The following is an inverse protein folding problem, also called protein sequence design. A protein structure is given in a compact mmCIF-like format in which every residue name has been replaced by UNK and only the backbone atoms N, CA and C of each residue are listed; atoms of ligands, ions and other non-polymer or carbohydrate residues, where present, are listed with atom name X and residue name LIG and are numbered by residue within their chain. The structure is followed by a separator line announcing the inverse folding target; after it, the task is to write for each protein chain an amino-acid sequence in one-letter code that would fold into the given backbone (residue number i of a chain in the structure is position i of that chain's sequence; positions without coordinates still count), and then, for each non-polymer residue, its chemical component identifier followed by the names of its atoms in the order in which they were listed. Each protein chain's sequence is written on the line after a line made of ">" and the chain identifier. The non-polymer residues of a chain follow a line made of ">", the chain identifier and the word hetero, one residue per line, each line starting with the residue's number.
data_IF_286939509148
#
_entry.id   IF_286939509148
#
_cell.length_a   1.000
_cell.length_b   1.000
_cell.length_c   1.000
_cell.angle_alpha   90.00
_cell.angle_beta   90.00
_cell.angle_gamma   90.00
#
_symmetry.space_group_name_H-M   'P 1'
#
loop_
_entity.id
_entity.type
_entity.pdbx_description
1 polymer ?
#
# COMPACT_ATOMS: atom_id res chain seq x y z
N UNK A 1 18.67 -21.34 25.62
CA UNK A 1 19.90 -20.95 24.73
C UNK A 1 19.22 -20.25 24.64
N UNK A 2 19.89 -18.74 24.79
CA UNK A 2 20.11 -17.43 24.06
C UNK A 2 19.88 -17.40 22.29
N UNK A 3 18.97 -17.18 21.60
CA UNK A 3 18.90 -17.29 20.02
C UNK A 3 20.27 -16.08 19.29
N UNK A 4 21.14 -15.47 20.13
CA UNK A 4 21.98 -14.91 20.36
C UNK A 4 23.05 -15.94 19.68
N UNK A 5 23.54 -16.73 20.31
CA UNK A 5 24.77 -17.60 20.21
C UNK A 5 24.33 -18.17 18.58
N UNK A 6 23.78 -18.31 17.78
CA UNK A 6 23.43 -19.05 16.44
C UNK A 6 23.82 -18.02 15.22
N UNK A 7 24.42 -17.15 14.95
CA UNK A 7 24.70 -16.24 14.02
C UNK A 7 25.95 -15.10 14.32
N UNK A 8 26.89 -15.54 14.49
CA UNK A 8 27.69 -14.05 14.82
C UNK A 8 27.69 -12.87 13.78
N UNK A 9 27.77 -13.34 12.93
CA UNK A 9 27.86 -13.07 11.35
C UNK A 9 26.91 -11.98 10.46
N UNK A 10 25.62 -12.01 11.10
CA UNK A 10 24.37 -11.10 10.98
C UNK A 10 24.20 -10.41 11.78
N UNK A 11 24.68 -9.50 12.58
CA UNK A 11 24.02 -8.90 13.63
C UNK A 11 25.43 -7.31 13.66
N UNK A 12 26.19 -7.29 12.71
CA UNK A 12 27.15 -6.26 13.01
C UNK A 12 27.45 -5.48 11.96
N UNK A 13 26.53 -5.04 10.95
CA UNK A 13 26.86 -4.22 10.14
C UNK A 13 25.53 -2.98 10.40
N UNK A 14 25.79 -1.70 11.57
CA UNK A 14 24.83 -0.75 11.64
C UNK A 14 24.71 0.00 10.01
N UNK A 15 23.40 -0.16 9.64
CA UNK A 15 22.97 0.35 8.39
C UNK A 15 22.49 2.03 9.04
N UNK A 16 23.65 2.41 7.89
CA UNK A 16 23.94 3.98 7.79
C UNK A 16 23.20 4.39 7.52
N UNK A 17 22.00 5.55 7.76
CA UNK A 17 21.47 6.46 7.53
C UNK A 17 22.09 7.49 6.61
N UNK A 18 21.35 8.04 5.44
CA UNK A 18 22.12 9.66 4.96
C UNK A 18 20.79 10.34 5.09
N UNK A 19 21.39 11.42 5.26
CA UNK A 19 20.43 13.15 4.61
C UNK A 19 19.82 12.88 3.57
N UNK A 20 18.03 12.21 4.05
CA UNK A 20 17.64 12.35 2.34
C UNK A 20 17.48 13.76 1.61
N UNK A 21 17.46 14.98 2.35
CA UNK A 21 17.62 16.24 1.79
C UNK A 21 18.59 16.33 1.04
N UNK A 22 20.08 15.83 1.58
CA UNK A 22 21.12 16.54 0.35
C UNK A 22 21.27 15.29 -0.58
N UNK A 23 20.71 13.93 -0.52
CA UNK A 23 20.41 13.19 -1.27
C UNK A 23 19.85 13.71 -2.67
N UNK A 24 18.90 14.72 -2.49
CA UNK A 24 18.16 15.22 -3.48
C UNK A 24 18.96 16.06 -4.03
N UNK A 25 19.63 16.17 -3.88
CA UNK A 25 20.69 17.44 -4.60
C UNK A 25 22.18 16.78 -4.68
N UNK A 26 22.21 15.71 -4.80
CA UNK A 26 23.65 14.84 -5.09
C UNK A 26 24.63 14.87 -4.46
N UNK A 27 24.14 14.97 -2.97
CA UNK A 27 25.43 14.79 -1.63
C UNK A 27 24.90 13.64 -0.66
N UNK A 28 25.91 13.35 -0.72
CA UNK A 28 25.95 11.88 0.25
C UNK A 28 26.19 12.32 1.73
N UNK A 29 25.46 13.09 2.23
CA UNK A 29 25.51 12.89 3.89
C UNK A 29 25.48 12.32 4.85
N UNK A 30 25.88 11.67 5.81
CA UNK A 30 25.50 10.77 7.10
C UNK A 30 24.24 11.82 8.24
N UNK A 31 23.54 10.80 8.15
CA UNK A 31 22.08 11.56 9.20
C UNK A 31 22.19 11.95 10.19
N UNK A 32 23.04 11.28 10.95
CA UNK A 32 23.51 11.64 12.32
C UNK A 32 24.49 12.78 12.76
N UNK A 33 23.52 13.36 13.19
CA UNK A 33 24.37 14.76 13.83
C UNK A 33 24.30 15.94 12.67
N UNK A 34 23.42 15.64 11.22
CA UNK A 34 24.30 16.76 10.64
C UNK A 34 22.79 17.96 10.26
N UNK A 35 21.80 17.38 11.00
CA UNK A 35 20.22 18.26 11.08
C UNK A 35 20.45 19.48 11.45
N UNK A 36 21.57 20.37 11.69
CA UNK A 36 21.89 21.85 12.51
C UNK A 36 22.91 22.21 11.48
N UNK A 37 23.91 21.27 10.58
CA UNK A 37 25.05 21.53 9.51
C UNK A 37 24.49 21.50 7.71
N UNK A 38 23.26 21.06 8.06
CA UNK A 38 22.74 20.59 6.19
C UNK A 38 22.60 21.72 5.61
N UNK A 39 23.18 22.29 5.04
CA UNK A 39 23.23 23.33 3.54
C UNK A 39 21.86 23.60 2.85
N UNK A 40 21.20 22.47 2.86
CA UNK A 40 19.56 22.25 2.39
C UNK A 40 18.57 22.25 3.44
N UNK A 41 18.74 22.21 4.89
CA UNK A 41 17.97 22.47 5.77
C UNK A 41 16.46 23.05 5.03
N UNK A 42 16.74 24.32 4.93
CA UNK A 42 16.01 25.46 4.31
C UNK A 42 15.51 25.23 2.39
N UNK A 43 15.71 24.21 2.39
CA UNK A 43 15.87 24.13 0.64
C UNK A 43 14.07 23.80 0.65
N UNK A 44 13.24 24.82 -0.59
CA UNK A 44 11.88 24.25 -0.68
C UNK A 44 11.90 23.68 -2.06
N UNK A 45 12.94 23.28 -2.78
CA UNK A 45 12.38 22.39 -3.76
C UNK A 45 11.83 21.71 -3.99
N UNK A 46 11.07 21.09 -5.34
CA UNK A 46 9.61 20.14 -5.03
C UNK A 46 9.93 18.86 -4.56
N UNK A 47 11.37 18.82 -4.48
CA UNK A 47 11.88 17.65 -4.00
C UNK A 47 12.41 17.18 -2.27
N UNK A 48 12.77 18.57 -1.98
CA UNK A 48 12.62 18.96 -0.37
C UNK A 48 11.46 19.00 0.15
N UNK A 49 10.34 19.29 -0.20
CA UNK A 49 9.10 19.47 0.27
C UNK A 49 8.12 18.37 0.37
N UNK A 50 8.29 17.48 -0.82
CA UNK A 50 8.03 16.01 -0.68
C UNK A 50 8.54 15.29 0.34
N UNK A 51 9.53 15.33 0.83
CA UNK A 51 10.32 14.75 2.15
C UNK A 51 9.51 15.63 3.41
N UNK A 52 9.62 16.84 3.41
CA UNK A 52 8.40 17.61 4.76
C UNK A 52 7.14 17.24 4.92
N UNK A 53 6.61 16.87 3.72
CA UNK A 53 4.89 16.22 3.64
C UNK A 53 5.25 14.52 4.59
N UNK A 54 6.07 13.89 3.43
CA UNK A 54 6.28 12.32 3.97
C UNK A 54 7.04 12.79 5.83
N UNK A 55 7.26 13.28 5.85
CA UNK A 55 7.65 13.50 7.69
C UNK A 55 6.64 13.90 8.52
N UNK A 56 6.11 14.79 7.96
CA UNK A 56 4.44 15.02 8.32
C UNK A 56 3.71 14.20 8.65
N UNK A 57 3.48 13.38 7.45
CA UNK A 57 2.08 11.95 7.22
C UNK A 57 2.64 10.86 8.35
N UNK A 58 3.97 10.75 8.65
CA UNK A 58 4.19 9.76 9.27
C UNK A 58 4.63 9.82 10.73
N UNK A 59 4.60 11.25 11.10
CA UNK A 59 4.20 11.84 12.58
C UNK A 59 2.88 11.70 13.05
N UNK A 60 2.28 12.02 11.93
CA UNK A 60 0.37 11.97 12.00
C UNK A 60 0.18 10.34 12.34
N UNK A 61 0.87 9.49 11.69
CA UNK A 61 0.04 8.05 11.54
C UNK A 61 0.95 7.42 13.41
N UNK A 62 2.27 8.21 13.91
CA UNK A 62 2.55 7.63 14.83
C UNK A 62 1.66 8.27 15.79
N UNK A 63 0.57 9.14 15.70
CA UNK A 63 -0.15 9.63 16.83
C UNK A 63 -1.29 8.99 16.62
N UNK A 64 -1.86 8.40 15.78
CA UNK A 64 -2.88 7.44 15.85
C UNK A 64 -2.94 5.91 16.57
N UNK A 65 -1.06 5.60 15.53
CA UNK A 65 -1.22 3.73 16.46
C UNK A 65 -0.88 4.41 18.18
N UNK A 66 -0.93 5.38 18.89
CA UNK A 66 -1.24 5.57 20.60
C UNK A 66 -1.82 5.42 20.83
N UNK A 67 -3.08 5.03 20.23
CA UNK A 67 -4.49 4.51 20.46
C UNK A 67 -4.88 3.27 20.56
N UNK A 68 -3.91 2.32 21.31
CA UNK A 68 -4.02 0.70 21.19
C UNK A 68 -5.12 0.85 22.76
N UNK A 69 -5.90 0.16 22.56
CA UNK A 69 -7.10 -0.04 23.83
C UNK A 69 -6.25 -0.57 25.27
N UNK A 70 -6.43 -0.65 26.56
CA UNK A 70 -5.54 -1.16 27.45
C UNK A 70 -6.49 -2.62 27.39
N UNK A 71 -5.31 -3.48 28.01
CA UNK A 71 -5.22 -4.68 27.95
C UNK A 71 -5.80 -5.14 29.31
N UNK A 72 -7.30 -5.52 29.30
CA UNK A 72 -8.07 -5.90 30.50
C UNK A 72 -8.38 -7.32 30.14
N UNK A 73 -8.72 -8.57 30.34
CA UNK A 73 -9.15 -9.57 30.53
C UNK A 73 -10.17 -9.65 30.94
N UNK A 74 -11.10 -10.59 30.44
CA UNK A 74 -12.58 -10.84 30.92
C UNK A 74 -13.75 -9.61 31.20
N UNK A 75 -14.50 -10.01 30.03
CA UNK A 75 -16.08 -10.45 30.19
C UNK A 75 -16.73 -9.92 29.07
N UNK A 76 -17.27 -10.64 28.10
CA UNK A 76 -18.58 -10.63 27.77
C UNK A 76 -19.68 -10.73 27.93
N UNK A 77 -20.97 -9.96 27.86
CA UNK A 77 -21.37 -9.71 26.45
C UNK A 77 -21.79 -8.16 25.82
N UNK A 78 -22.15 -8.01 24.49
CA UNK A 78 -23.28 -7.58 23.20
C UNK A 78 -24.19 -6.77 24.58
N UNK A 79 -24.01 -5.64 24.40
CA UNK A 79 -24.52 -4.23 23.80
C UNK A 79 -23.66 -2.73 24.09
N UNK A 80 -23.19 -2.79 22.41
CA UNK A 80 -23.28 -1.28 22.14
C UNK A 80 -22.86 -1.04 20.67
N UNK A 81 -23.00 -1.99 19.78
CA UNK A 81 -22.54 -1.68 18.43
C UNK A 81 -23.50 -0.71 17.43
N UNK A 82 -24.27 -0.79 18.23
CA UNK A 82 -25.40 0.59 17.43
C UNK A 82 -25.23 2.04 18.07
N UNK A 83 -24.06 2.54 18.86
CA UNK A 83 -24.12 3.72 19.20
C UNK A 83 -22.39 4.83 18.74
N UNK A 84 -21.70 3.76 18.14
CA UNK A 84 -20.53 4.16 17.13
C UNK A 84 -20.72 4.81 15.56
N UNK A 85 -22.21 4.31 14.71
CA UNK A 85 -22.43 4.71 13.80
C UNK A 85 -23.52 6.66 13.33
N UNK A 86 -23.34 7.15 14.42
CA UNK A 86 -24.30 7.91 14.45
C UNK A 86 -23.67 9.39 14.61
N UNK A 87 -22.52 9.36 14.69
CA UNK A 87 -21.50 11.11 14.46
C UNK A 87 -20.81 11.28 13.51
N UNK A 88 -20.90 10.90 12.23
CA UNK A 88 -20.29 11.67 11.04
C UNK A 88 -21.59 12.24 10.12
N UNK A 89 -22.26 12.78 10.31
CA UNK A 89 -22.74 14.18 9.11
C UNK A 89 -23.26 15.23 9.98
N UNK A 90 -22.21 15.99 9.82
CA UNK A 90 -23.02 17.78 9.41
C UNK A 90 -21.63 18.83 8.98
N UNK A 91 -20.48 18.12 8.22
CA UNK A 91 -21.13 19.17 6.44
C UNK A 91 -20.60 20.10 6.37
N UNK A 92 -20.05 20.73 5.28
CA UNK A 92 -21.11 21.62 4.45
C UNK A 92 -21.22 20.77 2.65
N UNK A 93 -22.35 20.51 2.94
CA UNK A 93 -23.05 20.55 1.32
C UNK A 93 -22.12 19.92 0.22
N UNK A 94 -23.45 19.16 -0.55
CA UNK A 94 -23.41 18.70 -1.39
C UNK A 94 -22.87 17.74 -2.31
N UNK A 95 -23.00 16.67 -2.21
CA UNK A 95 -22.98 15.56 -3.55
C UNK A 95 -23.01 14.52 -3.28
N UNK A 96 -23.65 13.32 -3.98
CA UNK A 96 -23.97 11.68 -3.66
C UNK A 96 -22.89 11.22 -3.91
N UNK A 97 -21.73 9.98 -3.40
CA UNK A 97 -21.43 9.46 -3.26
C UNK A 97 -20.88 9.16 -4.66
N UNK A 98 -19.35 10.12 -5.26
CA UNK A 98 -19.01 9.98 -6.62
C UNK A 98 -18.03 8.28 -6.75
N UNK A 99 -19.04 6.92 -6.89
CA UNK A 99 -18.39 5.95 -7.60
C UNK A 99 -17.02 6.33 -7.75
N UNK A 100 -16.19 5.68 -7.35
CA UNK A 100 -14.64 5.94 -7.80
C UNK A 100 -14.47 5.23 -9.38
N UNK A 101 -14.29 6.17 -10.15
CA UNK A 101 -14.28 6.06 -11.66
C UNK A 101 -12.43 5.59 -11.96
N UNK A 102 -12.13 4.72 -12.18
CA UNK A 102 -10.77 4.02 -12.06
C UNK A 102 -10.43 4.54 -13.71
N UNK A 103 -9.47 5.33 -14.26
CA UNK A 103 -8.58 5.32 -15.04
C UNK A 103 -8.09 4.38 -15.63
N UNK A 104 -7.51 3.92 -16.85
CA UNK A 104 -6.50 3.50 -17.62
C UNK A 104 -4.94 3.55 -17.28
N UNK A 105 -4.01 2.43 -16.05
CA UNK A 105 -3.14 2.48 -16.02
C UNK A 105 -2.14 2.73 -17.11
N UNK A 106 -1.99 2.16 -17.84
CA UNK A 106 -1.57 2.06 -19.04
C UNK A 106 -1.50 3.48 -20.19
N UNK A 107 -2.71 3.99 -20.12
CA UNK A 107 -2.76 5.24 -21.14
C UNK A 107 -2.63 5.91 -19.97
N UNK A 108 -2.39 6.11 -18.54
CA UNK A 108 -1.66 7.12 -17.74
C UNK A 108 -0.37 7.33 -17.66
N UNK A 109 0.70 6.16 -18.03
CA UNK A 109 1.75 6.08 -18.10
C UNK A 109 2.02 7.13 -19.33
N UNK A 110 1.26 6.85 -20.95
CA UNK A 110 1.77 8.01 -21.50
C UNK A 110 0.96 8.80 -21.50
N UNK A 111 0.60 9.52 -20.43
CA UNK A 111 0.03 10.90 -20.61
C UNK A 111 -1.42 11.01 -20.88
N UNK A 112 -2.01 10.03 -21.11
CA UNK A 112 -3.06 9.70 -21.60
C UNK A 112 -4.45 9.24 -20.27
N UNK A 113 -5.50 10.05 -20.52
CA UNK A 113 -6.86 10.36 -19.45
C UNK A 113 -7.67 9.37 -20.32
N UNK A 114 -7.95 7.84 -19.81
CA UNK A 114 -9.15 7.23 -20.38
C UNK A 114 -9.75 6.81 -19.44
N UNK A 115 -11.08 6.51 -19.28
CA UNK A 115 -11.72 6.35 -18.26
C UNK A 115 -11.39 4.71 -18.54
N UNK A 116 -11.52 3.47 -17.23
CA UNK A 116 -11.10 2.09 -17.45
C UNK A 116 -12.54 0.99 -17.87
N UNK A 117 -13.43 1.62 -17.62
CA UNK A 117 -15.01 0.60 -17.70
C UNK A 117 -15.09 0.88 -19.79
N UNK A 118 -14.95 -0.17 -19.75
CA UNK A 118 -15.16 -0.43 -21.52
C UNK A 118 -13.86 -0.15 -22.73
N UNK A 119 -12.90 0.13 -21.84
CA UNK A 119 -11.70 0.67 -21.94
C UNK A 119 -10.62 -0.08 -22.68
N UNK A 120 -10.76 -1.59 -22.03
CA UNK A 120 -9.49 -2.95 -22.56
C UNK A 120 -8.82 -3.22 -23.85
N UNK A 121 -10.22 -3.25 -24.16
CA UNK A 121 -10.39 -3.64 -25.75
C UNK A 121 -9.74 -2.55 -26.64
N UNK A 122 -10.16 -1.18 -26.32
CA UNK A 122 -9.69 -0.09 -27.45
C UNK A 122 -8.93 0.62 -26.68
N UNK A 123 -8.12 0.15 -26.32
CA UNK A 123 -6.79 1.10 -25.64
C UNK A 123 -5.70 0.75 -26.67
N UNK A 124 -4.91 2.11 -26.79
CA UNK A 124 -4.06 2.08 -27.74
C UNK A 124 -3.20 1.62 -27.00
N UNK A 125 -2.64 1.31 -25.97
CA UNK A 125 -1.66 1.28 -25.07
C UNK A 125 -1.67 -0.45 -24.89
N UNK A 126 -2.64 -0.70 -25.44
CA UNK A 126 -2.97 -2.58 -24.90
C UNK A 126 -1.78 -3.48 -24.92
N UNK A 127 -1.29 -3.30 -25.94
CA UNK A 127 -0.03 -3.97 -26.59
C UNK A 127 1.82 -3.33 -26.28
N UNK A 128 1.14 -2.13 -25.53
CA UNK A 128 3.01 -1.96 -25.28
C UNK A 128 3.67 -2.23 -24.03
N UNK A 129 5.15 -2.14 -25.00
CA UNK A 129 6.16 -3.19 -24.47
C UNK A 129 7.36 -1.87 -24.17
N UNK A 130 7.02 -0.12 -23.50
CA UNK A 130 7.83 0.26 -23.06
C UNK A 130 7.54 -0.64 -21.46
N UNK A 131 9.30 0.41 -20.69
CA UNK A 131 9.57 0.06 -19.66
C UNK A 131 8.50 0.55 -18.36
N UNK A 132 7.51 1.52 -18.37
CA UNK A 132 6.58 2.00 -17.81
C UNK A 132 5.47 1.57 -17.87
N UNK A 133 4.92 0.66 -18.84
CA UNK A 133 3.35 -0.07 -19.53
C UNK A 133 3.83 -1.65 -18.65
N UNK A 134 5.34 -2.01 -18.68
CA UNK A 134 5.76 -3.21 -18.53
C UNK A 134 5.41 -3.41 -16.19
N UNK A 135 5.93 -1.93 -15.93
CA UNK A 135 5.78 -2.01 -14.71
C UNK A 135 4.57 -1.97 -13.66
N UNK A 136 3.47 -1.84 -14.90
CA UNK A 136 1.93 -1.65 -14.78
C UNK A 136 1.75 -3.05 -14.60
N UNK A 137 2.11 -3.97 -15.53
CA UNK A 137 1.84 -5.34 -15.86
C UNK A 137 2.23 -6.42 -14.72
N UNK A 138 3.68 -6.13 -14.51
CA UNK A 138 3.87 -6.78 -13.29
C UNK A 138 3.85 -6.22 -11.45
N UNK A 139 3.05 -4.95 -11.58
CA UNK A 139 2.16 -4.37 -10.61
C UNK A 139 0.87 -5.37 -10.65
N UNK A 140 -0.18 -5.24 -11.67
CA UNK A 140 -1.05 -6.13 -11.57
C UNK A 140 -1.10 -7.52 -11.65
N UNK A 141 0.28 -8.25 -11.66
CA UNK A 141 0.72 -9.54 -11.59
C UNK A 141 0.52 -9.68 -9.49
N UNK A 142 1.12 -9.14 -9.30
CA UNK A 142 1.83 -9.21 -7.73
C UNK A 142 0.21 -8.72 -7.07
N UNK A 143 -0.19 -7.83 -7.51
CA UNK A 143 -2.19 -7.87 -7.29
C UNK A 143 -2.65 -9.00 -7.58
N UNK A 144 -2.94 -9.41 -8.44
CA UNK A 144 -3.66 -10.31 -8.22
C UNK A 144 -2.93 -11.87 -7.44
N UNK A 145 -1.33 -11.82 -7.55
CA UNK A 145 -0.88 -13.20 -6.78
C UNK A 145 -1.81 -12.88 -5.03
N UNK A 146 -1.43 -11.37 -4.54
CA UNK A 146 -1.66 -10.94 -3.21
C UNK A 146 -3.01 -11.07 -3.02
N UNK A 147 -4.11 -11.35 -4.17
CA UNK A 147 -5.34 -11.34 -4.02
C UNK A 147 -5.92 -13.25 -3.68
N UNK A 148 -4.79 -13.74 -4.57
CA UNK A 148 -4.69 -14.88 -4.43
C UNK A 148 -4.74 -15.67 -3.43
N UNK A 149 -3.30 -14.92 -2.57
CA UNK A 149 -2.96 -15.38 -1.37
C UNK A 149 -3.93 -15.38 -0.41
N UNK A 150 -4.43 -14.01 -0.02
CA UNK A 150 -5.82 -13.44 0.51
C UNK A 150 -6.88 -14.70 0.72
N UNK A 151 -7.93 -14.73 -0.44
CA UNK A 151 -8.32 -15.84 -0.85
C UNK A 151 -8.53 -17.37 -0.03
N UNK A 152 -6.73 -17.86 -0.45
CA UNK A 152 -6.39 -18.91 0.28
C UNK A 152 -6.32 -18.56 1.68
N UNK A 153 -5.79 -17.62 2.49
CA UNK A 153 -5.78 -17.71 3.81
C UNK A 153 -7.46 -17.87 4.57
N UNK A 154 -8.35 -16.94 3.79
CA UNK A 154 -9.87 -16.33 4.05
C UNK A 154 -10.21 -17.96 4.28
N UNK A 155 -10.28 -18.77 3.00
CA UNK A 155 -10.81 -20.05 3.15
C UNK A 155 -10.13 -20.78 4.08
N UNK A 156 -8.97 -21.23 4.09
CA UNK A 156 -7.98 -21.85 5.40
C UNK A 156 -8.60 -21.54 7.04
N UNK A 157 -8.96 -20.19 6.85
CA UNK A 157 -9.90 -20.14 8.16
C UNK A 157 -11.52 -20.60 8.54
N UNK A 158 -12.17 -21.09 7.09
CA UNK A 158 -13.53 -20.87 6.83
C UNK A 158 -13.30 -22.56 7.36
N UNK A 159 -12.91 -23.38 6.25
CA UNK A 159 -12.89 -24.78 6.03
C UNK A 159 -11.45 -25.57 5.72
N UNK A 160 -10.47 -25.75 6.83
CA UNK A 160 -9.25 -26.66 6.53
C UNK A 160 -8.80 -27.42 5.55
N UNK A 161 -10.05 -28.58 4.89
CA UNK A 161 -10.20 -29.43 4.28
C UNK A 161 -10.03 -28.36 2.64
N UNK A 162 -10.67 -27.33 2.50
CA UNK A 162 -10.65 -26.36 1.17
C UNK A 162 -9.25 -26.70 0.10
N UNK A 163 -8.65 -26.99 1.41
CA UNK A 163 -7.12 -26.76 0.60
C UNK A 163 -6.76 -27.86 -0.13
N UNK A 164 -7.41 -28.83 -0.16
CA UNK A 164 -7.34 -29.99 -0.67
C UNK A 164 -7.86 -30.43 -1.67
N UNK A 165 -8.58 -29.87 -2.40
CA UNK A 165 -9.70 -29.40 -3.93
C UNK A 165 -8.85 -27.99 -4.80
N UNK A 166 -8.19 -28.70 -5.81
CA UNK A 166 -7.16 -27.32 -6.62
C UNK A 166 -8.13 -26.86 -7.30
N UNK A 167 -9.12 -27.38 -7.58
CA UNK A 167 -10.29 -27.47 -8.77
C UNK A 167 -11.57 -26.29 -8.14
N UNK A 168 -11.67 -26.46 -6.47
CA UNK A 168 -12.57 -25.04 -6.06
C UNK A 168 -11.43 -23.87 -5.95
N UNK A 169 -10.43 -23.82 -5.34
CA UNK A 169 -9.76 -22.88 -5.57
C UNK A 169 -9.72 -22.26 -7.23
N UNK A 170 -9.24 -22.92 -8.01
CA UNK A 170 -9.55 -22.14 -9.65
C UNK A 170 -10.66 -21.60 -10.20
N UNK A 171 -11.62 -22.27 -9.69
CA UNK A 171 -13.18 -22.24 -9.94
C UNK A 171 -13.36 -20.78 -8.82
N UNK A 172 -13.10 -20.24 -8.16
CA UNK A 172 -12.83 -19.07 -7.11
C UNK A 172 -12.36 -18.14 -7.63
N UNK A 173 -10.86 -18.13 -7.96
CA UNK A 173 -10.00 -17.59 -8.39
C UNK A 173 -10.61 -17.18 -9.73
N UNK A 174 -11.43 -17.51 -10.86
CA UNK A 174 -11.85 -17.48 -11.95
C UNK A 174 -13.12 -16.48 -12.09
N UNK A 175 -13.72 -16.18 -10.74
CA UNK A 175 -15.10 -15.86 -10.96
C UNK A 175 -14.29 -13.79 -9.94
N UNK A 176 -12.79 -14.36 -9.85
CA UNK A 176 -12.56 -12.38 -9.61
C UNK A 176 -12.39 -11.21 -10.62
N UNK A 177 -12.35 -10.58 -10.65
CA UNK A 177 -13.26 -9.42 -11.47
C UNK A 177 -11.64 -9.08 -12.28
N UNK A 178 -10.42 -9.16 -11.60
CA UNK A 178 -9.63 -9.33 -12.30
C UNK A 178 -8.69 -10.32 -13.34
N UNK A 179 -9.08 -11.66 -13.07
CA UNK A 179 -8.94 -12.51 -14.16
C UNK A 179 -10.19 -12.91 -15.11
N UNK A 180 -10.83 -11.88 -15.43
CA UNK A 180 -11.67 -11.52 -17.24
C UNK A 180 -10.65 -11.20 -18.08
N UNK A 181 -9.18 -11.57 -18.27
CA UNK A 181 -8.48 -11.10 -18.91
C UNK A 181 -7.92 -11.65 -20.17
N UNK A 182 -8.42 -13.28 -20.21
CA UNK A 182 -7.76 -14.32 -20.63
C UNK A 182 -8.98 -14.86 -22.07
N UNK A 183 -9.73 -14.44 -22.23
CA UNK A 183 -10.31 -14.49 -23.96
C UNK A 183 -10.28 -13.37 -24.64
#
# INVERSE_FOLDING_TARGET
>A
MNIEDIVPELFYEKRVYYCQRCLNHGLEVKRKNHKAECTYRYCVCNDCQMVDRRRELNSRLLQFDNVTPPASGSADPVSNVTAFFNDISSSPQTSKGKERRPNCQRCAQHSVMARLKGHKRCCPFRDCSCAKCQVVQERQKLMADQQTLGYQQLLSFIDPTAMINPSLLTAILAVCPHNQNDL
#
